data_IF_041608454043
#
_entry.id   IF_041608454043
#
_cell.length_a   1.000
_cell.length_b   1.000
_cell.length_c   1.000
_cell.angle_alpha   90.00
_cell.angle_beta   90.00
_cell.angle_gamma   90.00
#
_symmetry.space_group_name_H-M   'P 1'
#
loop_
_entity.id
_entity.type
_entity.pdbx_description
1 polymer ?
#
# COMPACT_ATOMS: atom_id res chain seq x y z
N UNK A 1 24.73 -5.42 -14.32
CA UNK A 1 25.50 -5.25 -14.86
C UNK A 1 25.95 -5.97 -16.32
N UNK A 2 24.68 -6.01 -17.81
CA UNK A 2 25.43 -6.83 -18.40
C UNK A 2 26.66 -6.81 -18.96
N UNK A 3 27.42 -7.85 -18.84
CA UNK A 3 28.91 -8.13 -19.15
C UNK A 3 28.68 -8.43 -21.01
N UNK A 4 28.79 -6.84 -21.54
CA UNK A 4 29.43 -6.99 -22.75
C UNK A 4 29.96 -8.41 -23.52
N UNK A 5 29.32 -8.33 -24.84
CA UNK A 5 28.84 -7.81 -26.30
C UNK A 5 28.59 -8.51 -26.89
N UNK A 6 27.62 -7.41 -28.29
CA UNK A 6 26.87 -7.74 -29.31
C UNK A 6 27.21 -8.77 -30.55
N UNK A 7 28.01 -9.76 -30.29
CA UNK A 7 28.81 -10.40 -31.77
C UNK A 7 28.35 -11.74 -31.53
N UNK A 8 28.00 -12.63 -30.58
CA UNK A 8 28.55 -13.70 -30.34
C UNK A 8 26.01 -14.64 -31.15
N UNK A 9 25.53 -12.94 -31.15
CA UNK A 9 24.20 -13.48 -31.53
C UNK A 9 24.10 -14.01 -32.64
N UNK A 10 24.61 -13.16 -33.53
CA UNK A 10 24.66 -13.02 -35.18
C UNK A 10 25.52 -14.95 -35.45
N UNK A 11 25.93 -15.36 -34.98
CA UNK A 11 26.70 -16.32 -35.40
C UNK A 11 26.13 -17.51 -35.25
N UNK A 12 25.12 -17.98 -34.25
CA UNK A 12 23.95 -18.86 -33.46
C UNK A 12 22.90 -19.45 -34.23
N UNK A 13 22.53 -18.67 -35.32
CA UNK A 13 21.45 -18.55 -36.49
C UNK A 13 21.11 -19.80 -37.06
N UNK A 14 21.67 -21.38 -37.04
CA UNK A 14 22.05 -22.22 -37.72
C UNK A 14 21.46 -23.66 -37.00
N UNK A 15 21.86 -23.95 -36.50
CA UNK A 15 21.90 -25.32 -35.70
C UNK A 15 21.36 -25.20 -34.28
N UNK A 16 20.26 -25.72 -34.24
CA UNK A 16 19.42 -26.76 -33.53
C UNK A 16 18.24 -26.65 -33.39
N UNK A 17 16.90 -26.74 -33.90
CA UNK A 17 15.46 -27.16 -33.70
C UNK A 17 15.62 -27.82 -32.22
N UNK A 18 14.65 -27.73 -31.01
CA UNK A 18 13.91 -28.54 -30.58
C UNK A 18 12.49 -28.07 -29.77
N UNK A 19 11.72 -27.91 -30.33
CA UNK A 19 9.94 -28.05 -29.36
C UNK A 19 9.74 -27.51 -28.11
N UNK A 20 8.42 -27.28 -28.68
CA UNK A 20 7.82 -26.16 -27.33
C UNK A 20 7.94 -26.85 -26.18
N UNK A 21 7.81 -25.94 -25.43
CA UNK A 21 7.27 -26.42 -23.75
C UNK A 21 6.14 -25.20 -23.40
N UNK A 22 4.84 -25.65 -23.62
CA UNK A 22 3.92 -24.29 -22.92
C UNK A 22 3.74 -25.34 -21.54
N UNK A 23 4.32 -24.72 -20.39
CA UNK A 23 3.43 -25.24 -19.12
C UNK A 23 1.79 -24.73 -19.12
N UNK A 24 1.06 -25.07 -19.49
CA UNK A 24 -0.21 -25.20 -18.86
C UNK A 24 -0.63 -25.02 -17.13
N UNK A 25 -0.28 -23.67 -16.73
CA UNK A 25 -0.30 -23.76 -15.35
C UNK A 25 -2.19 -24.32 -14.79
N UNK A 26 -1.89 -25.33 -14.86
CA UNK A 26 -3.59 -25.57 -14.45
C UNK A 26 -3.54 -25.61 -13.08
N UNK A 27 -3.82 -24.45 -12.25
CA UNK A 27 -4.09 -23.86 -10.88
C UNK A 27 -5.53 -24.64 -10.67
N UNK A 28 -5.68 -25.19 -9.79
CA UNK A 28 -6.82 -25.85 -9.45
C UNK A 28 -7.01 -24.51 -8.45
N UNK A 29 -7.72 -23.73 -8.49
CA UNK A 29 -8.01 -23.05 -7.39
C UNK A 29 -8.61 -23.63 -6.36
N UNK A 30 -7.92 -23.96 -5.06
CA UNK A 30 -8.56 -24.14 -4.03
C UNK A 30 -9.43 -23.41 -3.54
N UNK A 31 -10.55 -22.81 -3.49
CA UNK A 31 -11.18 -21.90 -3.05
C UNK A 31 -11.12 -21.60 -1.19
N UNK A 32 -10.08 -21.96 -0.82
CA UNK A 32 -9.99 -21.10 0.34
C UNK A 32 -10.44 -19.60 0.27
N UNK A 33 -11.91 -19.19 0.94
CA UNK A 33 -12.51 -17.94 0.92
C UNK A 33 -11.20 -17.36 1.98
N UNK A 34 -10.22 -16.64 0.78
CA UNK A 34 -9.63 -15.90 1.65
C UNK A 34 -9.96 -14.87 2.55
N UNK A 35 -10.39 -14.47 3.75
CA UNK A 35 -11.01 -13.71 4.21
C UNK A 35 -9.94 -12.58 4.20
N UNK A 36 -10.63 -11.38 3.42
CA UNK A 36 -10.44 -10.11 3.24
C UNK A 36 -10.95 -9.28 4.65
N UNK A 37 -9.31 -10.24 5.07
CA UNK A 37 -8.94 -9.25 6.74
C UNK A 37 -9.23 -7.94 6.87
N UNK A 38 -10.41 -6.57 6.97
CA UNK A 38 -10.23 -5.63 6.51
C UNK A 38 -9.03 -5.36 7.73
N UNK A 39 -8.26 -4.86 7.06
CA UNK A 39 -6.95 -4.36 7.74
C UNK A 39 -7.40 -3.61 9.13
N UNK A 40 -6.38 -4.32 10.34
CA UNK A 40 -6.99 -4.21 11.42
C UNK A 40 -6.98 -2.69 11.86
N UNK A 41 -7.42 -1.59 11.98
CA UNK A 41 -6.89 -0.35 12.11
C UNK A 41 -6.44 -0.22 13.10
N UNK A 42 -5.51 -0.29 13.25
CA UNK A 42 -4.08 -0.46 14.44
C UNK A 42 -3.79 1.08 14.20
N UNK A 43 -4.27 1.66 15.38
CA UNK A 43 -3.55 2.89 15.62
C UNK A 43 -2.28 3.02 16.25
N UNK A 44 -0.88 3.56 16.08
CA UNK A 44 0.29 3.72 17.03
C UNK A 44 0.35 3.34 18.53
N UNK A 45 0.95 2.89 19.11
CA UNK A 45 0.71 2.90 20.66
C UNK A 45 0.80 4.17 20.79
N UNK A 46 0.01 4.65 21.98
CA UNK A 46 0.17 5.92 22.89
C UNK A 46 -0.45 7.34 21.84
N UNK A 47 -1.05 7.05 20.64
CA UNK A 47 -1.45 7.88 19.81
C UNK A 47 -2.96 7.79 19.84
N UNK A 48 -4.06 9.03 19.41
CA UNK A 48 -5.33 9.42 19.55
C UNK A 48 -5.26 8.66 18.06
N UNK A 49 -6.43 7.47 18.81
CA UNK A 49 -7.25 6.47 17.76
C UNK A 49 -8.09 7.14 16.65
N UNK A 50 -8.84 8.10 17.20
CA UNK A 50 -10.32 8.97 16.73
C UNK A 50 -10.22 10.00 16.48
N UNK A 51 -10.59 10.68 15.72
CA UNK A 51 -11.19 12.16 15.38
C UNK A 51 -12.89 11.57 14.98
N UNK A 52 -13.60 12.28 15.90
CA UNK A 52 -14.92 12.18 15.66
C UNK A 52 -15.72 10.56 15.69
N UNK A 53 -16.06 10.35 14.23
CA UNK A 53 -16.43 8.59 14.22
C UNK A 53 -15.17 7.87 13.39
N UNK A 54 -14.75 8.60 13.07
CA UNK A 54 -13.42 8.16 11.79
C UNK A 54 -12.18 7.57 12.85
N UNK A 55 -11.43 6.25 12.48
CA UNK A 55 -10.53 5.61 13.61
C UNK A 55 -9.17 5.31 12.37
N UNK A 56 -8.31 5.97 13.16
CA UNK A 56 -7.12 6.51 12.40
C UNK A 56 -6.25 5.52 12.14
N UNK A 57 -6.29 4.74 11.40
CA UNK A 57 -4.89 3.59 11.46
C UNK A 57 -3.38 4.00 10.70
N UNK A 58 -2.52 3.23 11.54
CA UNK A 58 -1.29 3.36 10.70
C UNK A 58 -1.15 3.35 9.39
N UNK A 59 -0.25 3.74 8.27
CA UNK A 59 0.86 4.91 8.72
C UNK A 59 0.45 6.46 8.96
N UNK A 60 -1.03 6.73 9.19
CA UNK A 60 -1.89 7.97 9.40
C UNK A 60 -1.43 8.16 11.31
N UNK A 61 -1.00 9.59 11.43
CA UNK A 61 -1.85 9.66 13.13
C UNK A 61 -2.16 11.25 13.46
N UNK A 62 -2.48 11.48 14.07
CA UNK A 62 -3.36 12.58 14.54
C UNK A 62 -2.22 13.59 15.28
N UNK A 63 -1.77 14.98 14.95
CA UNK A 63 -1.49 15.77 15.42
C UNK A 63 -0.02 15.86 14.92
N UNK A 64 0.22 17.18 14.66
CA UNK A 64 1.33 17.52 13.94
C UNK A 64 2.47 17.59 15.06
N UNK A 65 3.68 16.86 14.72
CA UNK A 65 5.16 16.50 15.00
C UNK A 65 5.05 15.90 16.02
N UNK A 66 3.83 15.04 16.43
CA UNK A 66 3.35 14.01 17.70
C UNK A 66 3.67 12.54 17.14
N UNK A 67 4.77 12.58 16.07
CA UNK A 67 5.54 11.49 15.93
C UNK A 67 4.33 9.95 15.32
N UNK A 68 3.29 10.56 15.67
CA UNK A 68 1.97 9.29 15.51
C UNK A 68 1.88 8.69 14.02
N UNK A 69 2.20 9.79 13.03
CA UNK A 69 1.89 9.40 11.62
C UNK A 69 3.53 8.76 11.36
N UNK A 70 3.44 8.13 10.13
CA UNK A 70 4.89 7.64 9.62
C UNK A 70 5.59 8.63 9.68
N UNK A 71 5.32 10.00 8.63
CA UNK A 71 5.93 10.94 8.26
C UNK A 71 4.62 12.23 8.33
N UNK A 72 5.31 13.90 8.51
CA UNK A 72 4.62 14.74 7.88
C UNK A 72 3.66 14.50 6.98
N UNK A 73 3.49 14.07 5.80
CA UNK A 73 2.30 13.90 4.68
C UNK A 73 0.89 13.21 5.74
N UNK A 74 1.18 11.96 6.57
CA UNK A 74 0.62 11.30 7.01
C UNK A 74 0.42 11.51 8.14
N UNK A 75 0.16 13.38 8.36
CA UNK A 75 0.43 14.04 10.06
C UNK A 75 -1.77 14.20 9.60
N UNK A 76 -2.40 14.31 10.42
CA UNK A 76 -3.74 14.69 10.28
C UNK A 76 -4.41 15.12 11.42
N UNK A 77 -4.89 16.48 11.15
CA UNK A 77 -5.32 17.49 11.75
C UNK A 77 -6.87 17.04 12.18
N UNK A 78 -7.15 17.25 13.67
CA UNK A 78 -8.51 16.77 13.84
C UNK A 78 -9.08 17.90 14.63
N UNK A 79 -9.95 18.48 13.38
CA UNK A 79 -10.62 19.82 13.44
C UNK A 79 -11.94 19.84 14.56
N UNK A 80 -12.05 20.41 15.68
CA UNK A 80 -12.70 20.23 16.77
C UNK A 80 -13.71 21.37 17.21
N UNK A 81 -13.86 22.38 16.10
CA UNK A 81 -14.48 23.25 16.05
C UNK A 81 -15.95 22.74 15.01
N UNK A 82 -15.84 21.52 14.59
CA UNK A 82 -17.20 21.02 13.81
C UNK A 82 -17.48 19.82 15.06
N UNK A 83 -19.04 19.78 15.14
CA UNK A 83 -19.51 18.73 15.82
C UNK A 83 -20.31 17.75 14.62
N UNK A 84 -19.77 16.60 14.38
CA UNK A 84 -18.83 15.90 14.87
C UNK A 84 -17.40 16.69 14.49
N UNK A 85 -16.33 16.40 15.35
CA UNK A 85 -14.68 16.28 14.90
C UNK A 85 -14.74 16.23 13.59
N UNK A 86 -14.35 16.89 12.82
CA UNK A 86 -13.65 16.49 11.05
C UNK A 86 -12.28 16.12 10.89
N UNK A 87 -11.87 14.63 10.22
CA UNK A 87 -10.52 14.76 10.08
C UNK A 87 -9.97 15.50 9.17
N UNK A 88 -8.67 16.17 8.73
CA UNK A 88 -8.41 16.86 7.81
C UNK A 88 -6.82 16.64 7.32
N UNK A 89 -6.75 16.58 6.06
CA UNK A 89 -5.42 16.18 5.81
C UNK A 89 -4.56 17.79 5.61
N UNK A 90 -2.97 18.01 6.14
CA UNK A 90 -2.45 19.27 5.97
C UNK A 90 -3.21 20.77 6.34
N UNK A 91 -3.04 21.59 5.08
CA UNK A 91 -3.66 22.66 5.53
C UNK A 91 -4.89 22.63 4.41
N UNK A 92 -5.16 21.96 4.33
CA UNK A 92 -6.85 21.48 3.12
C UNK A 92 -7.93 21.45 3.76
N UNK A 93 -9.33 21.55 4.62
CA UNK A 93 -10.08 21.48 4.91
C UNK A 93 -10.72 20.15 4.00
N UNK A 94 -10.42 19.22 3.60
CA UNK A 94 -10.90 18.19 3.11
C UNK A 94 -10.88 17.31 4.18
N UNK A 95 -12.12 16.19 4.26
CA UNK A 95 -12.13 15.23 5.11
C UNK A 95 -11.65 14.03 4.34
N UNK A 96 -10.63 13.05 5.25
CA UNK A 96 -10.19 11.94 4.84
C UNK A 96 -11.00 10.63 4.80
N UNK A 97 -11.06 9.91 4.08
CA UNK A 97 -11.72 8.56 4.55
C UNK A 97 -10.28 7.38 4.06
N UNK A 98 -10.09 6.73 5.10
CA UNK A 98 -9.40 4.95 4.64
C UNK A 98 -9.89 4.19 3.87
N UNK A 99 -9.45 4.31 2.57
CA UNK A 99 -10.46 3.17 1.59
C UNK A 99 -9.58 2.10 1.72
#
# INVERSE_FOLDING_TARGET
MCVRDAWLCLFGLLLMSTTIDATTVNTTRTIVPRTITKGVNVTKPGCQKKCGNLTVPYPFGIGKNSGCAIDSWFEINCNTSFNPPRPLLGDLAKQIVFV
#
